data_IF_839766095728
#
_entry.id   IF_839766095728
#
_cell.length_a   1.000
_cell.length_b   1.000
_cell.length_c   1.000
_cell.angle_alpha   90.00
_cell.angle_beta   90.00
_cell.angle_gamma   90.00
#
_symmetry.space_group_name_H-M   'P 1'
#
loop_
_entity.id
_entity.type
_entity.pdbx_description
1 polymer ?
#
# COMPACT_ATOMS: atom_id res chain seq x y z
N UNK A 1 -39.82 38.20 -40.50
CA UNK A 1 -39.15 36.76 -41.06
C UNK A 1 -38.26 36.67 -42.24
N UNK A 2 -36.94 35.81 -41.49
CA UNK A 2 -37.28 34.19 -41.38
C UNK A 2 -36.56 33.60 -42.21
N UNK A 3 -35.60 32.83 -41.96
CA UNK A 3 -35.34 31.47 -42.60
C UNK A 3 -34.85 30.94 -44.16
N UNK A 4 -33.23 30.88 -44.16
CA UNK A 4 -32.68 30.00 -44.11
C UNK A 4 -31.33 30.00 -44.68
N UNK A 5 -30.41 30.24 -44.06
CA UNK A 5 -28.93 29.70 -44.58
C UNK A 5 -27.90 29.72 -43.08
N UNK A 6 -28.12 28.52 -42.59
CA UNK A 6 -26.54 27.80 -42.02
C UNK A 6 -27.13 26.91 -41.22
N UNK A 7 -26.98 25.74 -42.25
CA UNK A 7 -26.94 24.32 -41.57
C UNK A 7 -25.49 23.17 -42.01
N UNK A 8 -24.59 23.64 -41.96
CA UNK A 8 -23.42 22.97 -42.12
C UNK A 8 -22.23 23.44 -41.92
N UNK A 9 -21.69 22.90 -40.52
CA UNK A 9 -20.35 22.52 -39.89
C UNK A 9 -20.38 22.79 -38.79
N UNK A 10 -19.63 21.56 -38.40
CA UNK A 10 -19.47 21.44 -36.51
C UNK A 10 -19.05 19.68 -36.33
N UNK A 11 -18.43 19.52 -37.05
CA UNK A 11 -18.08 17.92 -37.13
C UNK A 11 -16.09 17.87 -36.81
N UNK A 12 -16.12 18.73 -35.63
CA UNK A 12 -14.26 18.45 -35.49
C UNK A 12 -14.41 19.04 -33.99
N UNK A 13 -14.74 17.90 -32.86
CA UNK A 13 -14.37 18.40 -31.85
C UNK A 13 -14.01 17.27 -30.62
N UNK A 14 -13.41 16.40 -31.48
CA UNK A 14 -13.11 14.67 -30.99
C UNK A 14 -11.62 14.79 -31.04
N UNK A 15 -10.86 15.07 -31.62
CA UNK A 15 -9.17 15.02 -31.75
C UNK A 15 -8.39 15.91 -31.04
N UNK A 16 -8.40 16.19 -29.61
CA UNK A 16 -7.00 17.05 -28.87
C UNK A 16 -6.55 16.54 -27.66
N UNK A 17 -6.91 15.22 -27.22
CA UNK A 17 -6.51 14.36 -26.20
C UNK A 17 -5.08 13.67 -26.43
N UNK A 18 -4.37 13.46 -28.00
CA UNK A 18 -3.66 12.92 -28.31
C UNK A 18 -1.96 13.70 -27.99
N UNK A 19 -1.47 14.65 -27.42
CA UNK A 19 -0.37 15.23 -27.50
C UNK A 19 0.63 15.36 -25.96
N UNK A 20 0.04 13.67 -25.49
CA UNK A 20 1.04 13.33 -24.42
C UNK A 20 2.34 12.65 -24.39
N UNK A 21 2.19 12.15 -25.72
CA UNK A 21 3.34 11.44 -26.04
C UNK A 21 4.49 11.85 -26.58
N UNK A 22 4.82 13.33 -26.02
CA UNK A 22 6.22 14.22 -25.90
C UNK A 22 6.98 12.98 -25.62
N UNK A 23 7.78 13.00 -26.64
CA UNK A 23 9.21 11.88 -26.42
C UNK A 23 9.60 11.39 -24.71
N UNK A 24 9.10 10.14 -24.36
CA UNK A 24 10.18 9.82 -23.26
C UNK A 24 11.59 10.05 -23.73
N UNK A 25 12.32 11.76 -23.56
CA UNK A 25 13.87 11.19 -24.05
C UNK A 25 13.72 11.30 -22.61
N UNK A 26 14.30 10.31 -21.83
CA UNK A 26 14.76 10.24 -19.81
C UNK A 26 16.50 11.06 -20.64
N UNK A 27 16.41 12.66 -19.76
CA UNK A 27 17.51 13.04 -19.99
C UNK A 27 18.50 12.12 -18.87
N UNK A 28 19.49 11.34 -19.46
CA UNK A 28 20.31 10.62 -18.14
C UNK A 28 20.88 11.75 -17.42
N UNK A 29 20.66 10.71 -16.47
CA UNK A 29 21.37 11.44 -15.02
C UNK A 29 22.74 12.23 -15.38
N UNK A 30 23.22 13.22 -15.09
CA UNK A 30 24.51 13.38 -15.45
C UNK A 30 25.86 12.68 -14.63
N UNK A 31 26.48 12.48 -14.84
CA UNK A 31 27.78 11.52 -14.87
C UNK A 31 28.00 11.52 -12.93
N UNK A 32 27.98 12.96 -12.55
CA UNK A 32 27.88 12.64 -10.77
C UNK A 32 26.41 12.23 -10.28
N UNK A 33 25.25 12.28 -10.68
CA UNK A 33 23.97 11.58 -10.39
C UNK A 33 24.00 10.25 -10.53
N UNK A 34 24.46 9.71 -11.43
CA UNK A 34 24.77 8.03 -11.60
C UNK A 34 25.96 7.51 -10.66
N UNK A 35 26.89 8.22 -10.46
CA UNK A 35 27.63 7.84 -9.29
C UNK A 35 27.49 7.93 -8.38
N UNK A 36 26.42 9.21 -7.54
CA UNK A 36 26.09 8.86 -6.67
C UNK A 36 24.80 8.38 -6.20
N UNK A 37 24.03 7.49 -7.32
CA UNK A 37 23.20 6.88 -6.88
C UNK A 37 23.80 5.43 -7.56
N UNK A 38 24.90 4.86 -7.77
CA UNK A 38 25.87 3.57 -7.67
C UNK A 38 25.97 3.52 -6.62
N UNK A 39 26.73 4.66 -5.65
CA UNK A 39 27.06 4.72 -4.85
C UNK A 39 26.28 4.52 -3.56
N UNK A 40 25.13 4.68 -3.43
CA UNK A 40 23.97 5.19 -2.46
C UNK A 40 23.78 3.79 -2.67
N UNK A 41 23.25 3.26 -3.90
CA UNK A 41 22.73 1.81 -4.02
C UNK A 41 23.76 0.66 -3.64
N UNK A 42 24.67 0.50 -3.43
CA UNK A 42 25.82 -0.16 -3.27
C UNK A 42 25.74 -0.25 -1.42
N UNK A 43 25.95 1.04 -0.94
CA UNK A 43 25.73 1.63 0.07
C UNK A 43 24.33 1.00 0.89
N UNK A 44 23.36 0.82 0.70
CA UNK A 44 22.15 0.69 0.97
C UNK A 44 22.19 -1.00 0.77
N UNK A 45 22.46 -1.61 -0.20
CA UNK A 45 22.50 -2.79 -0.54
C UNK A 45 23.56 -3.73 0.51
N UNK A 46 25.03 -2.80 1.06
CA UNK A 46 25.79 -3.80 1.68
C UNK A 46 25.53 -3.72 2.98
N UNK A 47 24.76 -2.52 3.44
CA UNK A 47 24.25 -2.49 5.00
C UNK A 47 23.18 -2.62 5.17
N UNK A 48 22.19 -2.60 4.62
CA UNK A 48 20.61 -2.83 4.80
C UNK A 48 19.83 -3.83 4.01
N UNK A 49 20.28 -4.56 3.23
CA UNK A 49 19.65 -5.30 2.32
C UNK A 49 20.48 -6.78 2.40
N UNK A 50 22.06 -7.16 1.84
CA UNK A 50 22.80 -7.81 1.80
C UNK A 50 22.63 -8.61 3.63
N UNK A 51 22.33 -7.98 4.69
CA UNK A 51 22.86 -8.91 5.88
C UNK A 51 21.38 -9.60 6.13
N UNK A 52 19.77 -8.73 5.88
CA UNK A 52 18.40 -9.92 6.21
C UNK A 52 18.45 -10.85 5.30
N UNK A 53 17.65 -12.10 5.89
CA UNK A 53 17.28 -13.20 5.20
C UNK A 53 16.32 -12.89 4.30
N UNK A 54 15.86 -12.78 3.38
CA UNK A 54 14.42 -12.78 2.62
C UNK A 54 13.57 -13.24 2.72
N UNK A 55 13.33 -13.45 4.71
CA UNK A 55 11.49 -14.30 4.57
C UNK A 55 10.36 -14.09 3.72
N UNK A 56 9.95 -13.44 3.39
CA UNK A 56 8.77 -13.26 2.47
C UNK A 56 9.15 -14.09 1.38
N UNK A 57 10.14 -13.74 0.55
CA UNK A 57 10.69 -14.65 -0.68
C UNK A 57 11.18 -15.97 -0.53
N UNK A 58 11.45 -16.30 0.31
CA UNK A 58 11.93 -18.15 0.75
C UNK A 58 10.30 -18.41 0.74
N UNK A 59 8.88 -17.81 1.29
CA UNK A 59 8.33 -18.65 1.88
C UNK A 59 7.87 -19.03 0.47
N UNK A 60 7.37 -17.79 -0.68
CA UNK A 60 6.75 -17.78 -2.49
C UNK A 60 8.01 -19.00 -3.11
N UNK A 61 9.59 -18.74 -2.79
CA UNK A 61 10.26 -19.86 -3.18
C UNK A 61 10.23 -20.84 -2.62
N UNK A 62 10.07 -21.19 -1.58
CA UNK A 62 9.53 -23.02 -1.00
C UNK A 62 8.05 -23.34 -1.57
N UNK A 63 7.39 -22.45 -1.84
CA UNK A 63 6.35 -23.03 -2.25
C UNK A 63 6.63 -23.45 -4.06
N UNK A 64 7.03 -22.87 -4.46
CA UNK A 64 7.51 -22.93 -5.94
C UNK A 64 8.51 -24.38 -6.21
N UNK A 65 9.34 -24.39 -5.16
CA UNK A 65 10.08 -25.34 -5.14
C UNK A 65 9.22 -26.98 -5.11
N UNK A 66 8.27 -26.30 -3.84
CA UNK A 66 7.05 -27.72 -3.43
C UNK A 66 6.24 -28.17 -4.53
N UNK A 67 5.68 -27.19 -5.37
CA UNK A 67 4.89 -27.48 -6.64
C UNK A 67 5.45 -27.90 -7.56
N UNK A 68 7.01 -27.42 -7.99
CA UNK A 68 7.65 -28.12 -9.29
C UNK A 68 7.88 -29.66 -8.60
N UNK A 69 8.62 -30.00 -6.98
CA UNK A 69 8.13 -31.25 -6.69
C UNK A 69 7.16 -32.14 -6.58
N UNK A 70 5.59 -31.08 -6.90
CA UNK A 70 4.47 -31.89 -6.68
C UNK A 70 4.35 -32.36 -5.41
N UNK A 71 5.04 -31.60 -4.24
CA UNK A 71 4.31 -31.71 -2.72
C UNK A 71 3.10 -29.96 -2.33
N UNK A 72 2.65 -30.51 -1.78
CA UNK A 72 1.82 -29.70 -1.06
C UNK A 72 2.45 -28.28 -0.47
N UNK A 73 2.34 -27.40 -0.81
CA UNK A 73 3.04 -25.56 -0.13
C UNK A 73 2.62 -25.40 0.68
N UNK A 74 1.34 -25.89 1.24
CA UNK A 74 0.44 -25.39 2.23
C UNK A 74 0.99 -26.39 3.67
N UNK A 75 0.91 -25.55 4.91
CA UNK A 75 0.99 -25.87 6.12
C UNK A 75 -0.27 -26.82 6.49
N UNK A 76 -0.26 -28.30 7.09
CA UNK A 76 -1.44 -28.42 7.32
C UNK A 76 -2.36 -27.63 8.43
N UNK A 77 -3.47 -27.45 8.13
CA UNK A 77 -4.69 -26.67 9.03
C UNK A 77 -4.37 -27.17 10.25
N UNK A 78 -4.15 -25.55 11.76
CA UNK A 78 -4.24 -25.91 12.94
C UNK A 78 -2.85 -26.36 13.13
N UNK A 79 -1.90 -26.29 12.29
CA UNK A 79 -0.26 -27.10 12.96
C UNK A 79 0.26 -25.26 13.48
N UNK A 80 0.88 -25.72 14.03
CA UNK A 80 1.98 -24.36 14.61
C UNK A 80 2.51 -23.66 13.31
N UNK A 81 3.07 -24.73 12.14
CA UNK A 81 3.23 -23.87 10.79
C UNK A 81 2.73 -22.60 10.51
N UNK A 82 1.42 -23.09 10.47
CA UNK A 82 0.11 -21.78 9.98
C UNK A 82 0.75 -20.27 10.45
N UNK A 83 1.02 -19.99 11.49
CA UNK A 83 1.00 -18.61 12.64
C UNK A 83 3.12 -18.49 12.72
N UNK A 84 4.13 -19.40 12.00
CA UNK A 84 5.51 -19.19 11.81
C UNK A 84 5.90 -18.01 11.90
N UNK A 85 4.95 -17.14 10.38
CA UNK A 85 5.44 -15.93 10.35
C UNK A 85 6.01 -16.48 8.36
N UNK A 86 6.16 -17.92 8.84
CA UNK A 86 6.71 -18.51 7.39
C UNK A 86 6.20 -19.84 6.42
N UNK A 87 4.82 -19.51 6.92
CA UNK A 87 4.09 -20.43 6.24
C UNK A 87 3.62 -19.48 4.40
N UNK A 88 2.89 -20.34 3.18
CA UNK A 88 2.88 -20.30 2.28
C UNK A 88 1.40 -19.87 2.59
N UNK A 89 0.70 -19.03 2.55
CA UNK A 89 -0.51 -19.09 2.90
C UNK A 89 -1.73 -18.05 1.57
N UNK A 90 -1.19 -17.95 0.18
CA UNK A 90 -1.17 -17.37 -1.16
C UNK A 90 -2.14 -18.40 -1.97
N UNK A 91 -2.89 -17.92 -2.69
CA UNK A 91 -3.57 -18.56 -3.36
C UNK A 91 -2.83 -19.63 -3.99
N UNK A 92 -3.01 -21.19 -4.46
CA UNK A 92 -2.17 -21.75 -5.50
C UNK A 92 -1.45 -21.56 -6.59
N UNK A 93 -2.05 -20.80 -7.61
CA UNK A 93 -1.66 -19.71 -8.37
C UNK A 93 -0.25 -18.83 -8.31
N UNK A 94 -0.19 -18.30 -7.46
CA UNK A 94 0.48 -17.54 -6.82
C UNK A 94 1.91 -18.32 -6.37
N UNK A 95 2.24 -19.68 -6.29
CA UNK A 95 3.18 -20.65 -6.14
C UNK A 95 3.80 -20.88 -7.29
N UNK A 96 2.89 -21.22 -8.97
CA UNK A 96 2.96 -21.13 -9.88
C UNK A 96 4.14 -20.18 -10.53
N UNK A 97 4.01 -19.07 -10.13
CA UNK A 97 4.86 -17.54 -10.31
C UNK A 97 6.35 -17.69 -10.15
N UNK A 98 6.17 -18.27 -8.87
CA UNK A 98 7.76 -18.53 -8.48
C UNK A 98 8.48 -19.79 -8.80
N UNK A 99 7.54 -20.70 -9.35
CA UNK A 99 8.56 -22.17 -10.01
C UNK A 99 9.71 -21.90 -10.77
N UNK A 100 9.37 -21.21 -11.83
CA UNK A 100 10.61 -20.18 -12.80
C UNK A 100 11.76 -20.13 -11.49
N UNK A 101 11.52 -19.14 -10.86
CA UNK A 101 12.57 -18.75 -9.89
C UNK A 101 13.06 -20.12 -9.04
N UNK A 102 12.36 -21.26 -8.54
CA UNK A 102 12.86 -22.19 -7.93
C UNK A 102 13.45 -23.16 -9.01
N UNK A 103 13.44 -23.08 -9.72
CA UNK A 103 14.75 -23.78 -11.62
C UNK A 103 16.19 -22.92 -10.62
N UNK A 104 16.43 -21.66 -9.84
CA UNK A 104 17.55 -21.35 -10.01
C UNK A 104 18.10 -21.69 -8.44
N UNK A 105 19.62 -21.08 -7.97
CA UNK A 105 19.81 -21.26 -6.62
C UNK A 105 19.03 -20.17 -5.62
N UNK A 106 18.91 -20.87 -4.06
CA UNK A 106 18.01 -18.96 -3.64
C UNK A 106 18.45 -18.50 -3.83
N UNK A 107 20.32 -18.22 -3.73
CA UNK A 107 20.57 -17.02 -4.17
C UNK A 107 20.90 -16.02 -5.32
N UNK A 108 20.89 -16.80 -6.36
CA UNK A 108 20.71 -16.40 -7.38
C UNK A 108 18.91 -15.78 -7.86
N UNK A 109 17.99 -16.51 -7.40
CA UNK A 109 16.48 -16.26 -7.43
C UNK A 109 16.69 -14.95 -6.19
N UNK A 110 16.81 -14.78 -4.93
CA UNK A 110 16.87 -13.25 -4.46
C UNK A 110 17.72 -12.48 -5.19
N UNK A 111 19.11 -12.77 -5.70
CA UNK A 111 19.02 -11.28 -6.36
C UNK A 111 18.14 -11.24 -7.16
N UNK A 112 17.95 -11.93 -8.56
CA UNK A 112 16.73 -11.35 -9.48
C UNK A 112 15.51 -10.93 -9.25
N UNK A 113 15.22 -11.61 -7.58
CA UNK A 113 13.99 -11.23 -7.32
C UNK A 113 13.88 -9.27 -6.56
N UNK A 114 14.88 -9.25 -6.33
CA UNK A 114 15.42 -8.02 -5.44
C UNK A 114 15.56 -6.86 -6.67
N UNK A 115 16.73 -7.49 -8.04
CA UNK A 115 16.58 -6.50 -9.15
C UNK A 115 15.16 -6.41 -9.80
N UNK A 116 14.32 -7.33 -9.56
CA UNK A 116 13.03 -7.25 -10.28
C UNK A 116 12.07 -6.38 -9.83
N UNK A 117 11.97 -6.11 -8.48
CA UNK A 117 11.10 -5.43 -7.28
C UNK A 117 12.12 -3.88 -6.99
N UNK A 118 13.07 -3.89 -7.05
CA UNK A 118 13.50 -2.18 -7.36
C UNK A 118 13.30 -1.42 -9.04
N UNK A 119 13.30 -3.01 -9.87
CA UNK A 119 12.55 -1.97 -11.23
C UNK A 119 10.99 -2.03 -11.25
N UNK A 120 10.43 -2.65 -10.85
CA UNK A 120 8.65 -2.68 -10.42
C UNK A 120 8.48 -1.33 -9.84
N UNK A 121 9.37 -0.76 -8.34
CA UNK A 121 9.12 0.30 -7.74
C UNK A 121 9.54 1.48 -8.84
N UNK A 122 10.62 1.23 -9.22
CA UNK A 122 10.76 2.86 -10.46
C UNK A 122 9.95 3.08 -11.34
N UNK A 123 9.45 1.79 -12.17
CA UNK A 123 8.82 2.06 -13.20
C UNK A 123 7.28 2.26 -12.41
N UNK A 124 6.79 1.83 -11.45
CA UNK A 124 5.46 2.84 -11.08
C UNK A 124 5.48 4.02 -10.64
N UNK A 125 6.70 4.90 -10.11
CA UNK A 125 6.89 5.67 -9.47
C UNK A 125 7.04 6.25 -11.19
N UNK A 126 7.81 6.10 -12.15
CA UNK A 126 8.04 6.84 -13.09
C UNK A 126 6.52 6.56 -13.97
N UNK A 127 5.34 5.33 -14.23
CA UNK A 127 4.32 5.70 -14.68
C UNK A 127 3.22 6.92 -14.13
N UNK A 128 3.37 6.92 -12.30
CA UNK A 128 2.94 7.85 -11.79
C UNK A 128 3.38 9.46 -11.96
N UNK A 129 4.62 9.63 -11.79
CA UNK A 129 5.13 10.70 -11.67
C UNK A 129 6.42 11.44 -12.60
N UNK A 130 6.60 10.28 -14.04
CA UNK A 130 7.48 10.62 -14.79
C UNK A 130 8.89 10.62 -14.16
N UNK A 131 9.72 11.04 -15.06
CA UNK A 131 11.59 9.92 -14.47
C UNK A 131 12.11 11.52 -13.52
N UNK A 132 11.62 11.73 -12.33
CA UNK A 132 11.52 12.48 -11.46
C UNK A 132 12.87 11.22 -10.36
N UNK A 133 14.22 11.90 -10.39
CA UNK A 133 14.93 11.24 -9.61
C UNK A 133 14.72 10.92 -8.29
N UNK A 134 14.31 12.75 -7.68
CA UNK A 134 14.32 12.47 -6.38
C UNK A 134 13.29 12.45 -5.47
N UNK A 135 12.30 11.82 -6.43
CA UNK A 135 10.71 11.14 -5.75
C UNK A 135 11.19 9.42 -5.98
N UNK A 136 12.02 9.18 -6.92
CA UNK A 136 11.96 8.06 -6.79
C UNK A 136 13.14 7.82 -5.50
N UNK A 137 14.40 8.30 -5.62
CA UNK A 137 15.18 8.40 -4.03
C UNK A 137 14.43 7.43 -2.88
N UNK A 138 13.25 9.18 -2.73
CA UNK A 138 12.78 9.28 -1.42
C UNK A 138 12.07 7.93 -1.15
N UNK A 139 11.04 7.39 -2.53
CA UNK A 139 10.41 6.33 -2.23
C UNK A 139 11.06 4.66 -1.96
N UNK A 140 12.73 4.89 -2.61
CA UNK A 140 13.21 3.61 -2.50
C UNK A 140 14.42 3.86 -1.23
N UNK A 141 14.12 5.23 -0.37
CA UNK A 141 15.09 5.20 0.83
C UNK A 141 14.28 5.43 2.06
N UNK A 142 12.56 5.30 1.47
CA UNK A 142 11.53 5.01 2.71
C UNK A 142 11.64 4.01 3.46
N UNK A 143 11.59 3.93 5.02
CA UNK A 143 11.45 2.65 5.57
C UNK A 143 10.32 1.41 5.04
N UNK A 144 9.27 1.82 4.69
CA UNK A 144 8.65 0.58 3.94
C UNK A 144 8.78 -0.29 3.05
N UNK A 145 9.78 0.20 1.87
CA UNK A 145 10.00 0.40 0.90
C UNK A 145 11.40 -0.49 1.11
N UNK A 146 12.10 -0.02 2.17
CA UNK A 146 13.39 -0.87 2.21
C UNK A 146 12.97 -2.13 2.89
N UNK A 147 12.10 -2.29 4.27
CA UNK A 147 11.71 -3.30 4.55
C UNK A 147 11.32 -4.51 3.85
N UNK A 148 10.34 -3.98 2.61
CA UNK A 148 9.85 -4.93 1.78
C UNK A 148 10.68 -5.38 0.80
N UNK A 149 11.90 -4.48 0.69
CA UNK A 149 13.32 -5.42 -0.31
C UNK A 149 13.87 -6.02 0.38
N UNK A 150 14.22 -6.15 2.08
CA UNK A 150 14.82 -6.69 2.76
C UNK A 150 13.97 -7.93 3.04
N UNK A 151 12.84 -8.09 2.90
CA UNK A 151 11.52 -9.27 2.97
C UNK A 151 11.62 -9.85 1.64
N UNK A 152 12.24 -9.60 0.71
CA UNK A 152 11.57 -9.91 -0.46
C UNK A 152 10.16 -10.12 -0.80
N UNK A 153 9.25 -9.21 -0.47
CA UNK A 153 7.98 -9.13 -0.48
C UNK A 153 7.54 -8.86 -2.15
N UNK A 154 6.36 -9.27 -2.74
CA UNK A 154 5.82 -8.97 -3.33
C UNK A 154 5.50 -7.95 -3.98
N UNK A 155 5.16 -6.72 -2.49
CA UNK A 155 4.85 -5.32 -2.27
C UNK A 155 5.46 -4.43 -3.63
N UNK A 156 6.27 -4.68 -4.39
CA UNK A 156 7.08 -3.82 -5.21
C UNK A 156 6.05 -4.00 -6.62
N UNK A 157 6.33 -5.48 -6.70
CA UNK A 157 4.74 -5.91 -8.08
C UNK A 157 3.48 -5.20 -7.46
N UNK A 158 3.03 -5.57 -6.60
CA UNK A 158 1.64 -4.77 -6.27
C UNK A 158 1.98 -3.34 -6.60
N UNK A 159 2.00 -2.46 -6.02
CA UNK A 159 3.16 -1.62 -6.58
C UNK A 159 2.98 -0.76 -7.47
N UNK A 160 3.33 -1.72 -8.68
CA UNK A 160 3.41 -1.60 -10.28
C UNK A 160 2.29 -1.77 -10.30
N UNK A 161 1.49 -2.58 -9.64
CA UNK A 161 0.17 -3.17 -10.22
C UNK A 161 -1.04 -1.82 -10.60
N UNK A 162 -0.97 -1.34 -8.92
CA UNK A 162 -1.19 -0.20 -8.85
C UNK A 162 -1.30 0.95 -9.13
N UNK A 163 -0.25 1.47 -10.10
CA UNK A 163 0.25 2.39 -10.54
C UNK A 163 -0.29 2.41 -11.79
N UNK A 164 -0.13 0.86 -12.72
CA UNK A 164 -0.37 0.47 -13.92
C UNK A 164 -2.35 0.83 -14.08
N UNK A 165 -2.54 0.36 -12.35
CA UNK A 165 -4.73 0.24 -12.61
C UNK A 165 -4.80 1.74 -12.46
N UNK A 166 -3.56 2.50 -12.04
CA UNK A 166 -4.34 3.52 -12.06
C UNK A 166 -3.88 5.01 -13.36
N UNK A 167 -2.74 4.59 -13.86
CA UNK A 167 -2.41 4.75 -14.89
C UNK A 167 -3.62 4.90 -16.23
N UNK A 168 -4.02 3.20 -16.28
CA UNK A 168 -4.75 2.83 -17.81
C UNK A 168 -6.15 2.67 -17.00
N UNK A 169 -6.43 4.00 -16.21
CA UNK A 169 -7.94 3.33 -15.47
C UNK A 169 -9.06 3.48 -16.38
N UNK A 170 -8.78 3.97 -17.47
CA UNK A 170 -10.00 4.27 -18.46
C UNK A 170 -9.95 3.20 -19.60
N UNK A 171 -9.12 1.77 -19.27
CA UNK A 171 -8.89 1.08 -20.53
C UNK A 171 -9.29 -0.53 -19.87
N UNK A 172 -10.36 -0.95 -20.00
CA UNK A 172 -10.73 -2.11 -19.39
C UNK A 172 -10.10 -3.25 -19.27
N UNK A 173 -9.17 -3.79 -20.37
CA UNK A 173 -8.99 -5.05 -20.97
C UNK A 173 -6.80 -4.90 -20.22
N UNK A 174 -6.50 -3.66 -19.75
CA UNK A 174 -6.09 -3.80 -18.84
C UNK A 174 -6.16 -3.77 -17.20
N UNK A 175 -6.81 -2.94 -16.79
CA UNK A 175 -7.39 -2.69 -15.52
C UNK A 175 -8.52 -4.01 -14.71
N UNK A 176 -9.17 -4.82 -15.72
CA UNK A 176 -9.55 -5.89 -15.12
C UNK A 176 -8.37 -6.92 -14.59
N UNK A 177 -7.82 -7.51 -15.78
CA UNK A 177 -6.56 -8.90 -15.55
C UNK A 177 -5.97 -7.69 -14.11
N UNK A 178 -5.75 -7.05 -14.23
CA UNK A 178 -4.67 -5.60 -13.34
C UNK A 178 -5.08 -6.23 -11.58
N UNK A 179 -6.54 -5.62 -12.16
CA UNK A 179 -6.95 -5.72 -10.20
C UNK A 179 -7.49 -7.24 -10.05
N UNK A 180 -7.60 -8.22 -10.91
CA UNK A 180 -7.89 -9.53 -10.44
C UNK A 180 -6.76 -9.87 -10.07
N UNK A 181 -5.15 -9.90 -10.79
CA UNK A 181 -3.94 -10.78 -10.58
C UNK A 181 -3.16 -9.60 -8.81
N UNK A 182 -3.57 -8.14 -8.71
CA UNK A 182 -3.44 -7.84 -7.53
C UNK A 182 -4.12 -8.67 -6.97
N UNK A 183 -5.57 -8.31 -6.64
CA UNK A 183 -6.25 -9.18 -5.59
C UNK A 183 -5.82 -10.72 -5.04
N UNK A 184 -5.59 -11.32 -6.39
CA UNK A 184 -5.18 -12.99 -6.23
C UNK A 184 -4.15 -13.07 -5.59
N UNK A 185 -2.90 -11.89 -5.91
CA UNK A 185 -1.63 -12.22 -4.39
C UNK A 185 -1.86 -11.70 -3.46
N UNK A 186 -2.94 -10.72 -2.88
CA UNK A 186 -2.53 -10.48 -2.10
C UNK A 186 -4.45 -9.91 -1.71
N UNK A 187 -5.40 -10.95 -0.80
CA UNK A 187 -6.44 -10.82 -1.15
C UNK A 187 -7.03 -9.49 -0.05
N UNK A 188 -6.50 -8.83 0.75
CA UNK A 188 -6.65 -7.46 1.70
C UNK A 188 -6.95 -6.42 0.45
N UNK A 189 -6.54 -6.64 -0.82
CA UNK A 189 -6.83 -5.46 -2.24
C UNK A 189 -8.20 -5.76 -2.69
N UNK A 190 -8.96 -6.81 -2.16
CA UNK A 190 -10.82 -6.70 -2.67
C UNK A 190 -11.27 -5.57 -2.71
N UNK A 191 -11.25 -3.98 -1.70
CA UNK A 191 -11.94 -2.95 -1.59
C UNK A 191 -11.23 -2.10 -3.45
N UNK A 192 -10.55 -2.64 -4.14
CA UNK A 192 -10.29 -1.95 -5.02
C UNK A 192 -11.23 -2.39 -6.17
N UNK A 193 -11.72 -3.74 -6.06
CA UNK A 193 -13.30 -3.97 -7.08
C UNK A 193 -14.35 -3.55 -6.40
N UNK A 194 -14.35 -3.00 -5.10
CA UNK A 194 -15.45 -1.92 -4.42
C UNK A 194 -15.18 -0.42 -5.56
N UNK A 195 -13.70 0.18 -5.70
CA UNK A 195 -13.56 1.45 -6.57
C UNK A 195 -14.29 1.12 -7.96
N UNK A 196 -13.94 0.11 -8.55
CA UNK A 196 -14.07 -0.23 -9.57
C UNK A 196 -16.09 0.01 -10.17
N UNK A 197 -16.77 -0.70 -8.86
CA UNK A 197 -18.33 -0.53 -8.86
C UNK A 197 -18.76 1.09 -8.40
N UNK A 198 -18.20 1.38 -7.61
CA UNK A 198 -18.75 3.02 -7.05
C UNK A 198 -17.91 4.08 -8.28
N UNK A 199 -16.93 3.93 -8.90
CA UNK A 199 -16.21 4.43 -9.95
C UNK A 199 -16.83 4.16 -11.08
N UNK A 200 -18.21 3.49 -11.48
CA UNK A 200 -19.55 3.15 -12.31
C UNK A 200 -18.42 2.29 -13.32
N UNK A 201 -17.17 1.24 -13.25
CA UNK A 201 -16.28 0.82 -14.20
C UNK A 201 -16.78 -0.55 -14.35
N UNK A 202 -18.14 -0.89 -14.66
CA UNK A 202 -19.16 -1.61 -14.95
C UNK A 202 -18.13 -3.21 -15.95
N UNK A 203 -17.87 -2.75 -16.73
CA UNK A 203 -17.22 -3.91 -17.90
C UNK A 203 -15.83 -4.04 -17.05
N UNK A 204 -14.80 -3.46 -16.70
CA UNK A 204 -13.78 -3.84 -15.35
C UNK A 204 -13.81 -4.37 -14.69
N UNK A 205 -15.02 -3.89 -13.51
CA UNK A 205 -15.37 -4.70 -12.18
C UNK A 205 -15.63 -6.30 -12.70
N UNK A 206 -16.67 -6.24 -13.93
CA UNK A 206 -16.96 -7.69 -14.34
C UNK A 206 -15.99 -8.54 -14.92
N UNK A 207 -15.20 -7.83 -15.33
CA UNK A 207 -14.06 -8.45 -16.05
C UNK A 207 -13.13 -9.20 -14.76
N UNK A 208 -12.43 -8.27 -13.75
CA UNK A 208 -12.05 -8.24 -12.58
C UNK A 208 -12.54 -9.52 -11.88
N UNK A 209 -13.95 -9.70 -11.83
CA UNK A 209 -14.44 -10.71 -10.82
C UNK A 209 -14.49 -12.00 -11.91
N UNK A 210 -14.50 -12.19 -13.39
CA UNK A 210 -14.71 -13.28 -14.13
C UNK A 210 -13.28 -13.71 -13.89
N UNK A 211 -12.23 -13.11 -14.50
CA UNK A 211 -10.48 -13.29 -14.38
C UNK A 211 -10.44 -13.87 -12.57
N UNK A 212 -10.46 -12.99 -11.83
CA UNK A 212 -10.31 -14.00 -10.38
C UNK A 212 -10.97 -15.33 -10.02
N UNK A 213 -12.26 -15.41 -10.37
CA UNK A 213 -13.43 -16.46 -10.26
C UNK A 213 -12.25 -17.53 -11.09
N UNK A 214 -11.59 -17.27 -11.95
CA UNK A 214 -11.28 -18.40 -13.07
C UNK A 214 -9.42 -18.30 -12.65
N UNK A 215 -8.95 -17.62 -11.93
CA UNK A 215 -7.90 -17.68 -11.09
C UNK A 215 -8.03 -18.99 -10.05
N UNK A 216 -8.98 -18.37 -9.16
CA UNK A 216 -9.65 -18.70 -7.89
C UNK A 216 -9.54 -20.19 -8.49
N UNK A 217 -10.67 -20.69 -9.25
CA UNK A 217 -11.32 -21.75 -9.50
C UNK A 217 -10.09 -22.73 -10.45
N UNK A 218 -9.09 -22.49 -10.89
CA UNK A 218 -7.97 -23.23 -11.76
C UNK A 218 -6.92 -23.53 -10.37
N UNK A 219 -7.14 -22.28 -9.48
CA UNK A 219 -6.17 -22.65 -7.97
C UNK A 219 -6.64 -23.81 -7.58
N UNK A 220 -7.83 -23.70 -7.17
CA UNK A 220 -8.61 -24.51 -5.97
C UNK A 220 -8.70 -26.42 -6.85
N UNK A 221 -8.84 -26.24 -8.13
CA UNK A 221 -8.97 -27.26 -8.83
C UNK A 221 -7.81 -28.01 -8.88
N UNK A 222 -6.49 -26.95 -9.36
CA UNK A 222 -4.87 -27.49 -9.43
C UNK A 222 -4.08 -27.91 -7.64
N UNK A 223 -4.40 -27.47 -6.53
CA UNK A 223 -3.82 -27.25 -5.91
C UNK A 223 -5.08 -28.26 -4.64
N UNK A 224 -3.84 -28.71 -3.94
CA UNK A 224 -4.06 -29.24 -2.68
C UNK A 224 -5.48 -28.95 -1.96
N UNK A 225 -5.70 -27.78 -1.65
CA UNK A 225 -6.33 -27.72 -0.64
C UNK A 225 -8.46 -26.53 -1.21
N UNK A 226 -9.08 -27.27 -0.71
CA UNK A 226 -9.73 -26.71 -1.45
C UNK A 226 -10.63 -24.88 -0.95
N UNK A 227 -12.01 -24.74 -0.69
CA UNK A 227 -11.86 -23.45 -0.42
C UNK A 227 -12.40 -23.29 0.62
N UNK A 228 -13.37 -24.15 1.75
CA UNK A 228 -13.84 -24.33 2.79
C UNK A 228 -12.11 -23.98 3.53
N UNK A 229 -11.38 -24.97 3.35
CA UNK A 229 -10.07 -25.32 3.97
C UNK A 229 -9.21 -24.03 3.86
N UNK A 230 -9.23 -23.70 2.77
CA UNK A 230 -8.56 -22.41 2.74
C UNK A 230 -8.54 -21.13 3.26
N UNK A 231 -10.08 -20.84 3.36
CA UNK A 231 -10.69 -19.76 4.65
C UNK A 231 -10.58 -20.17 5.75
N UNK A 232 -10.12 -21.14 6.16
CA UNK A 232 -10.28 -21.97 7.43
C UNK A 232 -8.41 -21.49 8.15
N UNK A 233 -7.41 -22.01 6.76
CA UNK A 233 -6.36 -21.49 7.49
C UNK A 233 -5.88 -19.52 7.26
N UNK A 234 -6.56 -19.00 6.37
CA UNK A 234 -6.49 -17.65 6.09
C UNK A 234 -7.16 -17.02 7.60
N UNK A 235 -8.14 -17.50 8.33
CA UNK A 235 -9.01 -17.20 9.31
C UNK A 235 -7.85 -17.58 10.74
N UNK A 236 -7.46 -18.26 10.84
CA UNK A 236 -6.42 -18.87 12.15
C UNK A 236 -4.98 -18.07 11.79
N UNK A 237 -4.55 -17.82 10.87
CA UNK A 237 -3.68 -17.12 10.49
C UNK A 237 -3.87 -15.65 10.85
N UNK A 238 -5.04 -14.90 10.44
CA UNK A 238 -5.13 -13.33 10.60
C UNK A 238 -6.02 -13.51 12.27
N UNK A 239 -6.15 -14.64 12.92
CA UNK A 239 -6.82 -14.50 14.59
C UNK A 239 -5.27 -14.54 15.51
N UNK A 240 -4.43 -15.01 14.57
CA UNK A 240 -2.87 -14.98 15.37
C UNK A 240 -1.85 -13.75 15.03
N UNK A 241 -2.28 -13.67 14.09
CA UNK A 241 -1.12 -12.64 13.68
C UNK A 241 -1.75 -10.95 13.48
N UNK A 242 -2.92 -10.93 13.82
CA UNK A 242 -3.26 -9.49 14.43
C UNK A 242 -2.87 -8.62 15.33
N UNK A 243 -2.73 -9.51 16.38
CA UNK A 243 -2.10 -8.76 17.74
C UNK A 243 -0.67 -8.48 17.23
N UNK A 244 0.34 -8.94 16.18
CA UNK A 244 1.57 -7.64 15.61
C UNK A 244 1.26 -7.44 14.26
N UNK A 245 0.11 -6.92 14.08
CA UNK A 245 -0.05 -6.01 13.12
C UNK A 245 -0.38 -4.55 13.10
N UNK A 246 0.88 -3.99 12.16
CA UNK A 246 0.38 -2.42 12.27
C UNK A 246 -0.74 -2.01 11.92
N UNK A 247 -1.89 -2.67 11.73
CA UNK A 247 -3.35 -1.91 11.24
C UNK A 247 -3.99 -1.73 11.96
N UNK A 248 -4.96 -1.32 11.50
CA UNK A 248 -6.04 -0.92 12.61
C UNK A 248 -6.53 -1.75 13.49
N UNK A 249 -6.72 -2.78 12.34
CA UNK A 249 -7.43 -4.39 13.95
C UNK A 249 -6.23 -4.63 14.68
N UNK A 250 -4.81 -4.54 14.23
CA UNK A 250 -4.06 -4.94 15.56
C UNK A 250 -3.76 -3.73 16.92
N UNK A 251 -4.17 -2.61 15.94
CA UNK A 251 -4.31 -1.51 17.27
C UNK A 251 -5.56 -1.86 18.04
N UNK A 252 -6.62 -2.10 17.57
CA UNK A 252 -7.28 -2.48 18.80
C UNK A 252 -7.31 -3.47 19.27
N UNK A 253 -6.96 -4.94 19.29
CA UNK A 253 -6.34 -5.87 19.92
C UNK A 253 -5.40 -5.89 20.90
N UNK A 254 -4.18 -4.83 20.11
CA UNK A 254 -3.85 -4.12 21.25
C UNK A 254 -4.25 -3.84 22.53
N UNK A 255 -5.16 -2.99 22.19
CA UNK A 255 -6.11 -1.73 22.98
C UNK A 255 -7.13 -2.98 24.20
N UNK A 256 -7.33 -4.06 24.04
CA UNK A 256 -8.05 -5.23 24.71
C UNK A 256 -9.15 -5.48 23.67
N UNK A 257 -9.28 -5.31 22.37
CA UNK A 257 -10.20 -5.61 21.22
C UNK A 257 -10.60 -7.13 21.29
N UNK A 258 -11.28 -7.82 21.45
CA UNK A 258 -10.93 -9.18 20.48
C UNK A 258 -10.90 -9.46 19.16
N UNK A 259 -10.14 -10.47 18.51
CA UNK A 259 -9.78 -10.56 17.14
C UNK A 259 -10.96 -10.25 16.01
N UNK A 260 -12.32 -10.82 16.94
CA UNK A 260 -13.78 -10.83 15.64
C UNK A 260 -14.31 -9.51 15.94
N UNK A 261 -14.43 -8.82 16.99
CA UNK A 261 -14.52 -7.36 17.09
C UNK A 261 -13.92 -6.61 16.32
N UNK A 262 -12.16 -6.20 16.25
CA UNK A 262 -11.49 -5.74 15.51
C UNK A 262 -11.65 -5.66 13.90
N UNK A 263 -11.98 -7.01 13.95
CA UNK A 263 -12.35 -7.30 12.52
C UNK A 263 -13.08 -6.70 11.82
N UNK A 264 -14.87 -6.87 12.75
CA UNK A 264 -15.77 -6.24 12.22
C UNK A 264 -15.56 -4.53 12.23
N UNK A 265 -15.11 -3.79 12.89
CA UNK A 265 -14.53 -2.70 13.23
C UNK A 265 -14.01 -2.30 12.05
N UNK A 266 -13.02 -3.02 11.56
CA UNK A 266 -12.09 -3.02 10.67
C UNK A 266 -12.65 -2.68 8.65
N UNK A 267 -13.64 -3.87 8.94
CA UNK A 267 -14.47 -3.91 7.89
C UNK A 267 -15.63 -2.79 7.61
N UNK A 268 -16.50 -2.70 8.74
CA UNK A 268 -17.31 -1.84 8.60
C UNK A 268 -16.54 -0.56 8.30
N UNK A 269 -15.78 -0.21 8.75
CA UNK A 269 -14.93 1.16 8.97
C UNK A 269 -14.54 1.28 7.29
N UNK A 270 -13.93 0.16 6.75
CA UNK A 270 -12.94 0.19 5.08
C UNK A 270 -14.57 0.48 4.20
N UNK A 271 -16.06 0.02 4.40
CA UNK A 271 -17.03 0.01 3.26
C UNK A 271 -17.55 1.24 4.09
N UNK A 272 -17.60 2.43 5.36
CA UNK A 272 -18.04 3.29 5.65
C UNK A 272 -17.34 4.40 4.97
N UNK A 273 -16.00 4.10 4.91
CA UNK A 273 -15.07 4.93 4.46
C UNK A 273 -15.45 5.13 2.98
N UNK A 274 -15.53 4.04 2.83
CA UNK A 274 -15.75 4.05 0.97
C UNK A 274 -17.13 4.66 0.78
N UNK A 275 -18.23 4.59 1.26
CA UNK A 275 -19.22 4.78 0.85
C UNK A 275 -19.35 6.64 1.18
N UNK A 276 -18.75 7.00 2.03
CA UNK A 276 -18.84 8.28 2.37
C UNK A 276 -17.54 9.06 1.41
N UNK A 277 -16.45 8.85 0.97
CA UNK A 277 -16.26 9.07 -0.49
C UNK A 277 -16.74 9.23 -1.41
N UNK A 278 -17.45 7.91 -2.02
CA UNK A 278 -18.10 7.79 -2.81
C UNK A 278 -19.47 8.66 -3.04
N UNK A 279 -20.19 9.42 -1.73
CA UNK A 279 -21.21 10.24 -1.72
C UNK A 279 -20.32 11.55 -2.01
N UNK A 280 -19.15 12.21 -1.74
CA UNK A 280 -18.79 12.90 -1.48
C UNK A 280 -17.93 13.94 -3.01
N UNK A 281 -17.66 12.66 -3.84
CA UNK A 281 -16.87 12.66 -4.81
C UNK A 281 -17.17 12.20 -6.12
N UNK A 282 -16.72 12.68 -7.11
CA UNK A 282 -17.32 12.21 -8.61
C UNK A 282 -17.13 10.70 -8.53
N UNK A 283 -17.45 9.66 -9.47
CA UNK A 283 -16.93 8.92 -9.62
C UNK A 283 -15.67 8.25 -10.18
N UNK A 284 -15.45 9.33 -11.15
CA UNK A 284 -14.20 9.54 -11.63
C UNK A 284 -12.64 10.01 -11.03
N UNK A 285 -12.81 10.71 -9.69
CA UNK A 285 -12.50 11.06 -8.72
C UNK A 285 -10.92 10.21 -8.26
N UNK A 286 -9.88 10.52 -8.36
CA UNK A 286 -8.82 10.00 -7.41
C UNK A 286 -9.15 9.96 -5.89
N UNK A 287 -9.81 10.57 -5.22
CA UNK A 287 -10.22 9.82 -4.20
C UNK A 287 -10.40 9.03 -3.63
N UNK A 288 -11.39 8.03 -4.65
CA UNK A 288 -12.24 7.00 -4.16
C UNK A 288 -11.23 5.90 -4.34
N UNK A 289 -10.30 5.85 -5.43
CA UNK A 289 -8.67 5.42 -5.35
C UNK A 289 -7.72 5.00 -4.07
N UNK A 290 -8.16 6.01 -3.59
CA UNK A 290 -7.40 5.83 -2.70
C UNK A 290 -8.00 5.81 -1.02
N UNK A 291 -9.15 6.04 -1.52
CA UNK A 291 -10.18 5.67 -0.06
C UNK A 291 -10.21 3.77 -0.12
N UNK A 292 -10.07 3.46 -1.37
CA UNK A 292 -10.13 1.85 -1.83
C UNK A 292 -8.67 1.13 -1.17
N UNK A 293 -7.34 1.77 -0.91
CA UNK A 293 -6.20 1.51 -0.76
C UNK A 293 -6.27 1.52 0.75
N UNK A 294 -6.94 2.43 1.38
CA UNK A 294 -6.76 2.67 2.96
C UNK A 294 -7.97 1.81 3.60
N UNK A 295 -9.04 1.56 2.78
CA UNK A 295 -9.93 0.56 3.26
C UNK A 295 -9.29 -0.61 3.31
N UNK A 296 -8.51 -1.21 2.09
CA UNK A 296 -7.60 -2.44 1.85
C UNK A 296 -7.10 -2.60 3.47
N UNK A 297 -6.59 -1.57 3.55
CA UNK A 297 -4.97 -1.35 5.26
C UNK A 297 -5.96 -1.59 6.68
N UNK A 298 -7.49 -0.90 6.36
CA UNK A 298 -8.29 -0.81 7.40
C UNK A 298 -8.98 -2.64 7.18
N UNK A 299 -9.30 -3.04 6.60
CA UNK A 299 -10.06 -4.21 6.41
C UNK A 299 -9.34 -5.72 6.82
N UNK A 300 -7.65 -5.37 6.45
CA UNK A 300 -6.78 -6.52 6.70
C UNK A 300 -6.52 -6.73 8.47
N UNK A 301 -6.21 -7.91 8.56
CA UNK A 301 -6.31 -8.19 9.81
C UNK A 301 -4.75 -8.09 10.16
N UNK A 302 -4.08 -8.41 8.55
CA UNK A 302 -2.73 -9.06 8.81
C UNK A 302 -1.75 -7.73 7.89
N UNK A 303 -1.38 -6.38 8.81
CA UNK A 303 -0.63 -5.46 8.05
C UNK A 303 0.67 -5.60 8.19
N UNK A 304 2.11 -5.92 7.80
CA UNK A 304 3.23 -5.47 7.98
C UNK A 304 3.60 -4.31 7.37
N UNK A 305 4.58 -3.63 8.08
CA UNK A 305 5.27 -2.03 7.79
C UNK A 305 5.43 -2.25 6.37
N UNK A 306 6.34 -2.79 5.96
CA UNK A 306 6.22 -3.02 4.20
C UNK A 306 5.20 -2.84 3.33
N UNK A 307 3.96 -3.16 3.91
CA UNK A 307 2.80 -2.96 3.31
C UNK A 307 2.41 -1.29 2.60
N UNK A 308 2.72 -0.20 3.82
CA UNK A 308 2.82 0.75 3.84
C UNK A 308 3.43 1.37 2.13
N UNK A 309 4.46 0.54 1.45
CA UNK A 309 4.76 0.63 0.20
C UNK A 309 3.62 1.16 -0.83
N UNK A 310 2.23 0.47 -0.30
CA UNK A 310 1.26 0.33 -1.55
C UNK A 310 0.63 1.89 -0.82
N UNK A 311 0.97 2.78 -0.04
CA UNK A 311 0.44 3.66 0.58
C UNK A 311 1.58 4.99 -0.10
N UNK A 312 2.57 4.55 -0.76
CA UNK A 312 3.14 5.50 -1.90
C UNK A 312 2.42 5.98 -3.13
N UNK A 313 1.17 5.31 -4.05
CA UNK A 313 0.69 5.32 -4.57
C UNK A 313 -0.34 6.63 -4.49
N UNK A 314 -0.86 6.69 -3.29
CA UNK A 314 -2.48 7.91 -3.11
C UNK A 314 -1.17 9.24 -3.00
N UNK A 315 -0.02 8.77 -1.97
CA UNK A 315 0.05 10.26 -1.77
C UNK A 315 1.48 10.96 -3.29
N UNK A 316 1.70 10.19 -3.84
CA UNK A 316 2.18 10.45 -5.88
C UNK A 316 0.82 10.87 -6.05
N UNK A 317 -0.45 10.58 -5.87
CA UNK A 317 -1.53 10.63 -6.96
C UNK A 317 -2.00 12.05 -6.07
N UNK A 318 -2.19 12.84 -5.23
CA UNK A 318 -2.89 13.72 -3.97
C UNK A 318 -2.19 14.92 -3.91
N UNK A 319 -1.07 14.75 -3.64
CA UNK A 319 0.35 15.52 -3.76
C UNK A 319 0.98 15.98 -4.64
N UNK A 320 1.68 16.95 -4.12
CA UNK A 320 2.85 17.54 -5.37
C UNK A 320 3.98 16.13 -5.09
N UNK A 321 4.83 15.84 -6.27
CA UNK A 321 5.57 14.37 -6.47
C UNK A 321 7.01 14.91 -4.89
N UNK A 322 7.32 15.64 -5.28
CA UNK A 322 8.61 16.16 -4.31
C UNK A 322 8.04 16.02 -2.96
N UNK A 323 7.01 16.62 -2.43
CA UNK A 323 6.75 17.26 -1.19
C UNK A 323 6.29 15.62 -0.62
N UNK A 324 5.26 15.15 -1.40
CA UNK A 324 4.86 13.53 -1.09
C UNK A 324 5.71 12.77 -0.45
N UNK A 325 6.89 12.54 -1.77
CA UNK A 325 7.87 11.57 -1.38
C UNK A 325 8.64 11.81 -0.40
N UNK A 326 9.33 13.62 0.54
CA UNK A 326 9.94 13.32 1.39
C UNK A 326 8.71 13.41 2.86
N UNK A 327 7.21 13.43 2.77
CA UNK A 327 6.23 12.92 3.43
C UNK A 327 6.55 11.59 4.00
N UNK A 328 6.40 10.92 2.96
CA UNK A 328 6.28 9.20 3.02
C UNK A 328 7.69 8.54 3.31
N UNK A 329 8.70 9.28 3.01
CA UNK A 329 10.15 9.04 3.54
C UNK A 329 10.31 9.26 5.12
N UNK A 330 9.87 10.21 5.56
CA UNK A 330 9.74 11.09 6.80
C UNK A 330 8.90 10.38 7.48
N UNK A 331 7.84 9.83 7.58
CA UNK A 331 6.93 9.08 8.18
C UNK A 331 6.85 7.72 7.77
N UNK A 332 7.67 7.23 7.06
CA UNK A 332 8.29 5.71 6.59
C UNK A 332 8.87 5.60 7.77
N UNK A 333 10.10 6.53 7.97
CA UNK A 333 11.44 6.59 8.99
C UNK A 333 10.56 6.48 10.37
N UNK A 334 9.74 7.17 10.18
CA UNK A 334 9.45 7.66 12.33
C UNK A 334 8.54 6.53 12.33
N UNK A 335 7.59 5.63 11.65
CA UNK A 335 6.83 4.71 11.91
C UNK A 335 7.65 2.55 12.07
N UNK A 336 8.90 3.05 11.84
CA UNK A 336 10.10 1.97 11.99
C UNK A 336 9.77 1.60 13.68
N UNK A 337 9.05 0.66 14.10
CA UNK A 337 8.79 -0.02 15.20
C UNK A 337 10.23 -0.71 15.45
N UNK A 338 10.74 -1.12 16.53
CA UNK A 338 11.39 -1.45 17.06
C UNK A 338 11.50 -3.11 17.14
N UNK A 339 11.91 -3.60 16.66
CA UNK A 339 11.74 -5.60 16.11
C UNK A 339 11.15 -5.89 17.72
N UNK A 340 10.84 -6.72 18.39
CA UNK A 340 10.08 -7.10 19.88
C UNK A 340 11.86 -7.71 20.18
N UNK A 341 12.99 -8.38 19.44
CA UNK A 341 14.01 -8.80 19.79
C UNK A 341 15.14 -7.40 20.00
N UNK A 342 14.65 -6.32 19.74
CA UNK A 342 15.74 -4.97 19.94
C UNK A 342 15.85 -4.86 21.24
N UNK A 343 16.75 -4.11 21.82
CA UNK A 343 17.03 -4.56 22.92
C UNK A 343 16.94 -2.53 23.75
N UNK A 344 16.43 -2.67 25.09
CA UNK A 344 15.70 -1.28 25.27
C UNK A 344 16.48 -0.29 24.81
N UNK A 345 17.10 -0.13 24.46
CA UNK A 345 17.86 1.16 23.63
C UNK A 345 17.69 1.65 22.61
N UNK A 346 16.77 0.71 21.24
CA UNK A 346 16.02 1.14 20.39
C UNK A 346 14.67 1.76 20.77
N UNK A 347 13.73 1.17 21.62
CA UNK A 347 12.84 1.72 22.11
C UNK A 347 12.79 3.14 22.34
N UNK A 348 13.88 3.93 22.97
CA UNK A 348 13.92 4.76 23.43
C UNK A 348 14.43 5.62 21.78
N UNK A 349 15.48 5.64 20.90
CA UNK A 349 15.26 5.96 19.50
C UNK A 349 13.61 6.01 18.82
N UNK A 350 13.16 4.90 18.86
CA UNK A 350 11.32 5.10 17.89
C UNK A 350 10.58 6.40 19.21
N UNK A 351 10.96 6.48 20.52
CA UNK A 351 9.83 7.35 21.41
C UNK A 351 10.79 8.63 20.89
N UNK A 352 11.90 9.17 20.66
CA UNK A 352 12.33 10.25 20.01
C UNK A 352 12.33 10.34 18.81
N UNK A 353 12.25 9.66 17.89
CA UNK A 353 11.94 9.92 16.56
C UNK A 353 10.58 9.56 16.50
N UNK A 354 9.54 9.24 17.00
CA UNK A 354 8.00 9.89 17.04
C UNK A 354 7.82 11.11 17.52
N UNK A 355 8.41 11.40 18.39
CA UNK A 355 8.39 12.93 19.07
C UNK A 355 8.76 13.82 18.09
N UNK A 356 9.65 13.70 17.48
CA UNK A 356 10.26 14.12 16.59
C UNK A 356 9.19 14.50 15.57
N UNK A 357 8.45 13.72 14.98
CA UNK A 357 8.07 13.50 13.54
C UNK A 357 6.62 13.97 14.41
N UNK A 358 6.30 13.81 15.80
CA UNK A 358 4.99 15.17 16.60
C UNK A 358 5.08 16.45 16.17
N UNK A 359 6.54 16.41 16.69
CA UNK A 359 6.90 18.37 16.38
C UNK A 359 6.79 18.46 15.47
N UNK A 360 6.92 17.84 14.06
CA UNK A 360 7.04 18.47 12.98
C UNK A 360 5.76 18.44 12.54
N UNK A 361 5.08 17.79 12.20
CA UNK A 361 3.81 17.87 12.11
C UNK A 361 2.88 18.96 13.47
N UNK A 362 2.96 19.03 14.45
CA UNK A 362 2.73 19.83 14.73
C UNK A 362 3.00 21.02 14.09
N UNK A 363 4.03 21.40 14.13
CA UNK A 363 4.55 22.86 13.56
C UNK A 363 4.51 23.31 11.88
N UNK A 364 3.51 21.95 11.19
CA UNK A 364 3.07 22.07 10.03
C UNK A 364 1.62 22.52 10.07
N UNK A 365 1.09 22.15 11.35
CA UNK A 365 -0.42 22.34 11.46
C UNK A 365 -0.13 23.87 11.99
N UNK A 366 0.69 24.34 12.76
CA UNK A 366 0.88 25.63 13.18
C UNK A 366 0.91 26.72 11.79
N UNK A 367 1.90 26.25 11.51
CA UNK A 367 2.39 27.34 9.83
C UNK A 367 0.83 27.19 8.84
N UNK A 368 -0.18 26.20 8.80
CA UNK A 368 -0.61 25.78 7.28
C UNK A 368 -2.19 26.19 8.58
N UNK A 369 -2.22 26.75 9.80
CA UNK A 369 -3.44 26.63 10.54
C UNK A 369 -4.37 28.09 9.60
N UNK A 370 -3.70 28.80 8.88
CA UNK A 370 -4.40 29.83 8.23
C UNK A 370 -4.88 29.61 7.05
N UNK A 371 -4.46 28.77 6.28
CA UNK A 371 -5.62 27.47 5.59
C UNK A 371 -6.65 26.74 5.99
N UNK A 372 -6.51 26.23 7.17
CA UNK A 372 -7.21 25.89 7.95
C UNK A 372 -8.22 26.72 8.51
N UNK A 373 -9.37 26.87 7.63
CA UNK A 373 -10.72 28.37 7.58
C UNK A 373 -11.39 27.33 8.44
N UNK A 374 -12.51 27.53 9.65
CA UNK A 374 -13.26 27.09 10.45
C UNK A 374 -14.43 26.55 10.01
N UNK A 375 -14.75 27.66 8.83
CA UNK A 375 -15.79 27.64 8.42
C UNK A 375 -16.37 26.45 7.65
N UNK A 376 -15.63 25.59 7.33
CA UNK A 376 -15.53 25.01 5.96
C UNK A 376 -15.36 23.07 6.67
N UNK A 377 -15.93 22.13 5.59
CA UNK A 377 -15.75 20.84 6.31
C UNK A 377 -14.12 20.33 6.52
N UNK A 378 -13.57 21.38 5.87
CA UNK A 378 -12.19 21.23 6.56
C UNK A 378 -11.56 21.50 7.77
N UNK A 379 -12.59 22.51 8.61
CA UNK A 379 -12.08 22.76 9.69
C UNK A 379 -12.14 21.74 11.02
N UNK A 380 -13.45 20.66 10.88
CA UNK A 380 -13.69 19.36 11.27
C UNK A 380 -12.79 18.41 10.87
N UNK A 381 -12.35 18.57 9.58
CA UNK A 381 -11.66 17.20 9.17
C UNK A 381 -9.79 17.76 10.14
N UNK A 382 -9.60 18.50 9.79
CA UNK A 382 -8.29 19.03 10.39
C UNK A 382 -8.39 18.69 12.17
N UNK A 383 -9.66 19.41 12.28
CA UNK A 383 -10.07 18.92 13.92
C UNK A 383 -9.59 17.62 14.43
N UNK A 384 -10.43 16.94 13.75
CA UNK A 384 -10.05 15.18 13.87
C UNK A 384 -8.72 15.02 13.64
N UNK A 385 -8.46 14.95 12.10
CA UNK A 385 -6.91 14.94 12.61
C UNK A 385 -6.17 15.53 13.84
N UNK A 386 -6.37 16.36 14.51
CA UNK A 386 -5.77 17.20 15.60
C UNK A 386 -6.05 16.47 16.39
N UNK A 387 -6.94 15.68 16.44
CA UNK A 387 -7.87 15.52 17.89
C UNK A 387 -6.86 13.98 17.88
N UNK A 388 -7.00 13.03 16.40
CA UNK A 388 -5.74 12.18 16.53
C UNK A 388 -4.76 12.12 16.69
N UNK A 389 -4.38 13.35 16.72
CA UNK A 389 -2.89 13.51 17.17
C UNK A 389 -2.44 14.02 18.43
N UNK A 390 -3.12 14.59 18.72
CA UNK A 390 -3.47 14.93 20.12
C UNK A 390 -3.71 13.53 21.26
N UNK A 391 -4.54 12.97 20.44
CA UNK A 391 -5.17 11.62 21.51
C UNK A 391 -3.56 10.82 21.36
N UNK A 392 -2.91 10.67 20.35
CA UNK A 392 -1.88 9.87 20.32
C UNK A 392 -0.38 10.78 21.06
N UNK A 393 -0.87 12.12 21.10
CA UNK A 393 0.58 12.73 21.89
C UNK A 393 0.05 12.57 23.69
N UNK A 394 -1.16 12.56 23.95
CA UNK A 394 -1.75 12.25 25.36
C UNK A 394 -1.56 10.92 26.14
N UNK A 395 -1.35 9.47 24.57
CA UNK A 395 -0.85 8.39 24.54
C UNK A 395 0.62 8.51 25.05
N UNK A 396 1.11 10.13 25.04
CA UNK A 396 3.29 9.90 25.51
C UNK A 396 3.21 9.27 26.93
N UNK A 397 2.66 10.47 28.12
CA UNK A 397 2.82 10.19 28.88
C UNK A 397 2.17 8.41 29.80
N UNK A 398 1.01 8.33 29.15
CA UNK A 398 0.44 6.73 29.04
C UNK A 398 1.26 5.77 28.71
N UNK A 399 2.46 5.86 27.61
CA UNK A 399 3.30 5.06 27.69
C UNK A 399 4.65 4.45 28.25
N UNK A 400 4.72 5.90 29.26
CA UNK A 400 5.57 6.46 30.46
C UNK A 400 5.25 5.27 31.48
N UNK A 401 3.63 4.91 31.99
CA UNK A 401 2.73 4.29 32.89
C UNK A 401 2.55 3.16 32.34
N UNK A 402 2.03 3.06 31.47
CA UNK A 402 1.52 1.69 30.44
C UNK A 402 2.56 0.86 29.63
N UNK A 403 2.71 -0.65 30.05
CA UNK A 403 3.59 -1.62 29.98
C UNK A 403 4.04 -1.71 28.57
N UNK A 404 5.51 -2.20 28.14
CA UNK A 404 5.89 -2.69 27.02
C UNK A 404 4.75 -2.40 25.90
N UNK A 405 4.10 -3.50 26.09
CA UNK A 405 2.87 -3.57 24.80
C UNK A 405 2.03 -2.20 24.36
N UNK A 406 1.88 -1.03 25.39
CA UNK A 406 1.47 0.26 25.15
C UNK A 406 2.03 0.88 24.11
N UNK A 407 3.95 1.03 24.36
CA UNK A 407 4.52 1.77 23.62
C UNK A 407 4.56 1.21 22.09
N UNK A 408 4.80 -0.21 22.44
CA UNK A 408 4.72 -1.14 21.20
C UNK A 408 3.64 -0.73 20.24
N UNK A 409 1.94 -0.87 20.71
CA UNK A 409 1.22 -0.87 20.08
C UNK A 409 1.49 0.49 19.18
N UNK A 410 1.41 1.61 20.26
CA UNK A 410 1.12 3.06 19.52
C UNK A 410 2.55 3.46 18.21
N UNK A 411 3.80 2.68 18.20
CA UNK A 411 4.72 2.94 17.66
C UNK A 411 4.42 1.94 16.28
N UNK A 412 3.88 0.80 16.73
CA UNK A 412 3.35 -0.18 15.55
C UNK A 412 2.56 0.12 14.64
N UNK A 413 1.20 0.59 15.07
CA UNK A 413 0.52 0.64 14.46
C UNK A 413 -0.35 1.53 14.64
N UNK A 414 -0.06 2.48 16.20
CA UNK A 414 -0.78 3.98 15.86
C UNK A 414 -0.03 4.81 14.92
N UNK A 415 0.88 4.80 14.74
CA UNK A 415 1.09 6.22 13.82
C UNK A 415 0.70 5.78 12.16
N UNK A 416 0.81 4.31 11.93
CA UNK A 416 0.78 3.69 10.60
C UNK A 416 -0.85 4.17 10.42
N UNK A 417 -1.62 3.80 11.42
CA UNK A 417 -3.14 4.17 11.48
C UNK A 417 -3.85 5.32 11.19
N UNK A 418 -2.80 6.05 11.91
CA UNK A 418 -3.06 7.82 11.70
C UNK A 418 -2.83 8.52 10.25
N UNK A 419 -1.45 7.95 9.39
CA UNK A 419 -0.65 8.02 8.49
C UNK A 419 -1.61 7.41 7.61
N UNK A 420 -2.51 6.31 7.55
CA UNK A 420 -3.96 5.87 6.86
C UNK A 420 -5.22 6.77 6.85
N UNK A 421 -5.43 7.23 8.20
CA UNK A 421 -7.07 7.77 8.44
C UNK A 421 -6.27 9.47 7.82
N UNK A 422 -4.99 10.28 7.67
CA UNK A 422 -4.85 11.43 7.27
C UNK A 422 -5.26 11.04 5.85
N UNK A 423 -4.11 9.67 5.28
CA UNK A 423 -4.87 9.68 3.38
C UNK A 423 -6.33 9.70 3.16
N UNK A 424 -7.31 8.86 3.95
CA UNK A 424 -8.93 8.97 4.27
C UNK A 424 -9.42 10.51 3.81
N UNK A 425 -8.61 10.93 4.72
CA UNK A 425 -9.32 12.65 5.30
C UNK A 425 -8.76 13.46 4.05
N UNK A 426 -7.58 13.00 3.83
CA UNK A 426 -7.35 13.78 2.39
C UNK A 426 -7.61 13.82 0.88
N UNK A 427 -8.11 12.41 0.70
CA UNK A 427 -9.19 11.94 0.18
C UNK A 427 -10.82 12.51 -0.09
N UNK A 428 -11.42 12.73 1.22
CA UNK A 428 -12.28 13.30 1.00
C UNK A 428 -12.44 14.50 1.08
N UNK A 429 -11.60 15.51 1.07
CA UNK A 429 -11.24 17.19 0.71
C UNK A 429 -12.39 17.30 -0.38
N UNK A 430 -13.08 18.53 -0.06
CA UNK A 430 -13.93 18.55 -1.49
C UNK A 430 -13.24 19.82 -2.37
N UNK A 431 -12.17 19.91 -2.10
CA UNK A 431 -11.09 20.87 -2.98
C UNK A 431 -10.72 20.41 -4.51
N UNK A 432 -10.95 18.84 -4.53
CA UNK A 432 -10.15 18.59 -5.97
C UNK A 432 -10.84 19.29 -7.34
N UNK A 433 -10.49 20.46 -7.18
CA UNK A 433 -10.80 21.49 -8.66
C UNK A 433 -9.53 21.04 -9.73
N UNK A 434 -9.43 20.86 -10.83
CA UNK A 434 -8.71 20.94 -11.62
C UNK A 434 -7.62 21.23 -11.72
N UNK A 435 -6.41 21.65 -10.88
CA UNK A 435 -5.04 22.29 -10.74
C UNK A 435 -4.80 22.50 -9.06
N UNK A 436 -5.51 22.71 -8.24
CA UNK A 436 -5.10 22.60 -6.88
C UNK A 436 -4.75 21.49 -6.26
N UNK A 437 -3.46 21.09 -6.13
CA UNK A 437 -2.66 19.70 -5.15
C UNK A 437 -3.09 20.21 -3.79
N UNK A 438 -3.85 19.78 -2.84
CA UNK A 438 -3.74 20.21 -1.59
C UNK A 438 -2.22 20.13 -0.95
N UNK A 439 -1.11 19.68 -1.26
CA UNK A 439 0.18 19.82 -0.16
C UNK A 439 1.46 20.07 -1.31
#
# INVERSE_FOLDING_TARGET
>A
MRALARGATDGTGIMHSMSVWRTWRLPGPGPVMALVAVLTGATVWVLLLRPVTPLDFRVFYSAGLAVRHGVDPYPAPNAAAVWSGSAFVYPYPAAWLFTSLAALSVHAASLLWAILSVAAITAGVWLLVGARWGVLLAVLLASPTLDGLQMGSVNAVLFLGLAIAWRWRDRMWIMAPTIALLIALKLFLWPLGLWLLMSRRWPAALGAAAIGTAIGAVGFQAGPLGPVTYLRLLNQLGAHEVGRGSGLQGLLVTWGATPPAAEMIGVLGALALMYVIARRTDPAAPALYVAALAAALFASPVVWHHYYLLAAVPLLLLCRPSGAAGWYLLIGWASVAPHPSADVSLIVLTVVADGVLVLILLRLLVLHRHRIRPTGSYGRVAGVSAALLLGLLSSVPLAVVGGRGFVIGLSQAGLPVAATVALAVAAAAPTWRAGDRPC
#
